data_IF_622872647333
#
_entry.id   IF_622872647333
#
_cell.length_a   1.000
_cell.length_b   1.000
_cell.length_c   1.000
_cell.angle_alpha   90.00
_cell.angle_beta   90.00
_cell.angle_gamma   90.00
#
_symmetry.space_group_name_H-M   'P 1'
#
loop_
_entity.id
_entity.type
_entity.pdbx_description
1 polymer ?
#
# COMPACT_ATOMS: atom_id res chain seq x y z
N UNK A 1 -20.36 18.74 -2.96
CA UNK A 1 -18.80 18.60 -2.79
C UNK A 1 -18.13 19.00 -3.84
N UNK A 2 -17.94 20.09 -3.95
CA UNK A 2 -16.84 20.38 -5.35
C UNK A 2 -15.85 19.95 -5.45
N UNK A 3 -15.82 20.04 -7.16
CA UNK A 3 -14.32 19.06 -7.21
C UNK A 3 -13.32 18.84 -6.88
N UNK A 4 -12.44 20.12 -6.62
CA UNK A 4 -11.24 20.29 -5.52
C UNK A 4 -11.94 19.36 -4.38
N UNK A 5 -12.60 19.41 -3.70
CA UNK A 5 -13.07 18.80 -2.67
C UNK A 5 -13.21 17.05 -3.38
N UNK A 6 -13.63 16.62 -4.07
CA UNK A 6 -13.76 15.46 -4.33
C UNK A 6 -12.38 14.66 -4.44
N UNK A 7 -11.36 15.63 -5.41
CA UNK A 7 -9.70 15.59 -5.52
C UNK A 7 -8.88 15.59 -4.16
N UNK A 8 -8.99 16.22 -3.36
CA UNK A 8 -8.36 15.77 -1.62
C UNK A 8 -8.83 14.77 -1.46
N UNK A 9 -10.19 14.44 -1.31
CA UNK A 9 -10.66 13.42 -0.24
C UNK A 9 -10.28 12.47 -1.22
N UNK A 10 -9.84 11.87 -2.96
CA UNK A 10 -9.66 10.92 -3.16
C UNK A 10 -8.26 10.57 -2.66
N UNK A 11 -7.24 11.90 -3.10
CA UNK A 11 -5.68 11.89 -2.66
C UNK A 11 -5.62 11.16 -1.22
N UNK A 12 -6.73 11.92 -0.08
CA UNK A 12 -5.93 11.38 1.06
C UNK A 12 -6.59 10.14 1.45
N UNK A 13 -7.34 9.62 0.36
CA UNK A 13 -8.12 7.96 1.00
C UNK A 13 -7.05 7.47 0.18
N UNK A 14 -6.43 7.45 -1.17
CA UNK A 14 -5.15 6.60 -1.56
C UNK A 14 -4.10 6.79 -0.83
N UNK A 15 -2.91 7.90 -0.10
CA UNK A 15 -2.21 7.92 0.38
C UNK A 15 -2.47 7.23 1.76
N UNK A 16 -3.70 7.21 2.20
CA UNK A 16 -3.79 6.73 3.43
C UNK A 16 -4.17 4.80 3.47
N UNK A 17 -4.66 4.74 2.12
CA UNK A 17 -4.31 3.03 2.09
C UNK A 17 -2.76 2.75 1.85
N UNK A 18 -2.21 3.13 0.83
CA UNK A 18 -0.35 3.18 1.19
C UNK A 18 0.27 2.81 2.48
N UNK A 19 -0.29 4.15 3.00
CA UNK A 19 0.50 4.40 4.47
C UNK A 19 -0.12 2.92 5.74
N UNK A 20 -0.93 2.85 5.55
CA UNK A 20 -1.43 1.64 5.89
C UNK A 20 -1.03 0.33 6.01
N UNK A 21 -0.48 0.18 4.45
CA UNK A 21 -0.44 -1.36 4.35
C UNK A 21 0.90 -1.36 4.39
N UNK A 22 2.40 -0.08 4.24
CA UNK A 22 3.67 -0.08 4.41
C UNK A 22 3.36 -0.61 5.86
N UNK A 23 2.57 -0.16 6.82
CA UNK A 23 2.74 -0.23 8.87
C UNK A 23 2.33 -1.89 8.64
N UNK A 24 1.28 -2.52 7.77
CA UNK A 24 1.17 -3.64 8.05
C UNK A 24 1.85 -4.97 7.35
N UNK A 25 2.95 -4.39 6.40
CA UNK A 25 4.30 -5.26 6.22
C UNK A 25 5.05 -5.10 7.35
N UNK A 26 5.82 -3.83 7.19
CA UNK A 26 6.53 -3.53 8.23
C UNK A 26 6.00 -4.44 9.73
N UNK A 27 5.00 -4.57 10.42
CA UNK A 27 4.75 -5.53 11.41
C UNK A 27 4.65 -6.87 11.13
N UNK A 28 4.30 -7.33 9.93
CA UNK A 28 4.37 -8.22 9.65
C UNK A 28 5.80 -9.06 9.40
N UNK A 29 6.64 -8.56 8.56
CA UNK A 29 8.36 -8.95 8.12
C UNK A 29 9.39 -8.30 8.68
N UNK A 30 8.64 -7.10 9.50
CA UNK A 30 9.93 -6.22 10.26
C UNK A 30 10.34 -5.04 9.47
N UNK A 31 11.54 -5.30 8.65
CA UNK A 31 12.34 -4.00 8.42
C UNK A 31 11.37 -4.32 6.98
N UNK A 32 10.77 -3.01 6.33
CA UNK A 32 10.62 -2.91 5.00
C UNK A 32 11.50 -1.56 4.33
N UNK A 33 12.42 -2.49 3.36
CA UNK A 33 13.17 -1.43 2.57
C UNK A 33 12.45 -0.47 2.14
N UNK A 34 13.40 1.01 2.02
CA UNK A 34 12.04 2.64 1.61
C UNK A 34 11.67 2.43 0.31
N UNK A 35 12.96 1.36 -0.65
CA UNK A 35 12.50 1.02 -2.50
C UNK A 35 11.18 0.76 -2.80
N UNK A 36 10.58 -0.21 -1.37
CA UNK A 36 9.55 -0.80 -1.18
C UNK A 36 8.37 -0.15 -0.91
N UNK A 37 8.45 1.12 0.14
CA UNK A 37 8.07 1.72 0.45
C UNK A 37 7.34 2.68 -0.61
N UNK A 38 8.19 3.11 -1.14
CA UNK A 38 8.27 4.50 -2.38
C UNK A 38 7.43 3.63 -3.68
N UNK A 39 7.92 2.09 -3.95
CA UNK A 39 6.92 1.66 -4.64
C UNK A 39 5.45 1.29 -4.43
N UNK A 40 4.83 0.69 -3.17
CA UNK A 40 3.91 0.88 -2.85
C UNK A 40 3.08 2.13 -2.45
N UNK A 41 3.69 3.28 -2.63
CA UNK A 41 3.01 4.62 -2.50
C UNK A 41 2.41 4.93 -3.93
N UNK A 42 3.28 4.34 -5.34
CA UNK A 42 2.96 4.67 -6.61
C UNK A 42 1.96 3.02 -6.93
N UNK A 43 1.68 2.29 -6.43
CA UNK A 43 0.76 1.30 -6.88
C UNK A 43 -0.43 1.52 -6.72
N UNK A 44 -1.25 1.32 -7.91
CA UNK A 44 -2.61 1.39 -7.79
C UNK A 44 -3.51 1.19 -6.85
N UNK A 45 -4.92 1.73 -6.62
CA UNK A 45 -5.26 1.07 -5.34
C UNK A 45 -6.13 -0.04 -5.29
N UNK A 46 -6.47 -0.89 -6.65
CA UNK A 46 -6.10 -2.27 -6.65
C UNK A 46 -4.97 -3.33 -6.55
N UNK A 47 -3.94 -2.99 -7.01
CA UNK A 47 -3.06 -3.78 -6.22
C UNK A 47 -2.54 -3.23 -4.69
N UNK A 48 -3.15 -1.94 -4.01
CA UNK A 48 -3.13 -2.52 -2.36
C UNK A 48 -4.26 -3.22 -2.09
N UNK A 49 -4.89 -3.00 -2.70
CA UNK A 49 -6.04 -4.20 -1.71
C UNK A 49 -6.21 -5.44 -2.66
N UNK A 50 -5.51 -5.86 -3.25
CA UNK A 50 -4.85 -7.64 -3.80
C UNK A 50 -3.72 -7.54 -2.19
N UNK A 51 -2.86 -7.05 -2.51
CA UNK A 51 -1.53 -7.22 -1.09
C UNK A 51 -2.22 -7.26 0.24
N UNK A 52 -3.61 -6.25 0.41
CA UNK A 52 -4.05 -6.21 1.97
C UNK A 52 -4.84 -7.59 2.11
N UNK A 53 -5.24 -7.88 0.91
CA UNK A 53 -5.95 -9.35 1.13
C UNK A 53 -5.08 -10.68 1.63
N UNK A 54 -3.90 -10.34 0.81
CA UNK A 54 -3.05 -11.59 0.69
C UNK A 54 -2.12 -11.45 1.54
N UNK A 55 -1.60 -9.95 2.30
CA UNK A 55 -0.34 -9.86 3.59
C UNK A 55 -0.91 -10.89 4.58
N UNK A 56 -1.85 -11.81 5.21
CA UNK A 56 -1.56 -12.83 5.83
C UNK A 56 -1.26 -13.85 5.74
N UNK A 57 -1.33 -13.84 4.37
CA UNK A 57 -1.33 -15.51 3.51
C UNK A 57 0.50 -15.65 3.10
N UNK A 58 0.75 -14.44 2.95
CA UNK A 58 2.21 -14.20 2.38
C UNK A 58 3.39 -15.11 3.67
N UNK A 59 4.60 -15.61 2.91
CA UNK A 59 5.73 -16.21 3.95
C UNK A 59 6.91 -15.33 3.83
N UNK A 60 7.09 -14.17 3.22
CA UNK A 60 8.31 -13.73 2.68
C UNK A 60 7.71 -12.00 2.00
N UNK A 61 8.90 -10.87 2.22
CA UNK A 61 8.88 -9.92 1.63
C UNK A 61 9.11 -10.34 -0.13
N UNK A 62 9.94 -11.60 -0.35
CA UNK A 62 9.69 -11.85 -2.11
C UNK A 62 8.49 -11.95 -3.04
N UNK A 63 7.45 -12.49 -2.03
CA UNK A 63 5.74 -12.30 -2.35
C UNK A 63 5.09 -11.04 -3.11
N UNK A 64 5.91 -10.29 -2.04
CA UNK A 64 5.38 -8.71 -2.54
C UNK A 64 6.11 -8.44 -4.20
N UNK A 65 6.88 -8.82 -4.79
CA UNK A 65 7.91 -8.33 -5.59
C UNK A 65 6.62 -8.62 -6.97
N UNK A 66 5.72 -9.73 -6.99
CA UNK A 66 4.07 -9.36 -7.79
C UNK A 66 3.47 -8.44 -7.93
N UNK A 67 3.95 -7.76 -7.53
CA UNK A 67 3.29 -6.52 -7.49
C UNK A 67 3.75 -5.38 -7.25
N UNK A 68 5.40 -4.96 -7.31
CA UNK A 68 5.98 -3.61 -7.00
C UNK A 68 6.74 -3.83 -7.74
#
# INVERSE_FOLDING_TARGET
MTEVGKMIYNEGKEKGKSELLIKQLIKKFGILPDEYKEKIRNLSEAAIENIGTEIFDMESLEELKKYI
#
